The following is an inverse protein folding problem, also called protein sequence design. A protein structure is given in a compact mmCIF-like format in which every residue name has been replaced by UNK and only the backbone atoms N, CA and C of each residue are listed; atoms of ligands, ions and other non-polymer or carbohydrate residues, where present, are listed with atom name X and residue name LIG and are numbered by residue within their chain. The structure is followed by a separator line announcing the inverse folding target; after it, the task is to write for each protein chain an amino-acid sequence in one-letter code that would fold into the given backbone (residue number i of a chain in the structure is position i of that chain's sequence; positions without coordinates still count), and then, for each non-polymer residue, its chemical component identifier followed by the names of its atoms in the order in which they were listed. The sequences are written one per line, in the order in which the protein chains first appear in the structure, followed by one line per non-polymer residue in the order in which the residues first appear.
data_IF_537023917937
#
_entry.id   IF_537023917937
#
_cell.length_a   1.000
_cell.length_b   1.000
_cell.length_c   1.000
_cell.angle_alpha   90.00
_cell.angle_beta   90.00
_cell.angle_gamma   90.00
#
_symmetry.space_group_name_H-M   'P 1'
#
loop_
_entity.id
_entity.type
_entity.pdbx_description
1 polymer ?
#
# COMPACT_ATOMS: atom_id res chain seq x y z
N UNK A 1 -1.42 -18.28 -4.90
CA UNK A 1 -1.48 -17.81 -5.80
C UNK A 1 -1.34 -16.28 -6.18
N UNK A 2 -0.06 -15.65 -6.27
CA UNK A 2 0.47 -14.22 -5.99
C UNK A 2 -0.33 -14.23 -7.34
N UNK A 3 -1.09 -13.06 -7.51
CA UNK A 3 -1.57 -12.67 -8.80
C UNK A 3 -0.63 -11.40 -8.89
N UNK A 4 0.59 -11.94 -10.04
CA UNK A 4 2.04 -11.16 -10.25
C UNK A 4 1.21 -9.39 -11.21
N UNK A 5 0.83 -8.51 -9.89
CA UNK A 5 0.44 -7.52 -10.32
C UNK A 5 0.80 -6.82 -11.47
N UNK A 6 -0.23 -6.28 -11.90
CA UNK A 6 0.67 -5.10 -13.74
C UNK A 6 1.83 -4.64 -13.32
N UNK A 7 2.51 -5.06 -14.19
CA UNK A 7 3.65 -3.90 -14.09
C UNK A 7 3.96 -2.18 -14.27
N UNK A 8 4.39 -2.05 -13.21
CA UNK A 8 4.69 -0.23 -13.92
C UNK A 8 4.82 0.27 -15.12
N UNK A 9 5.37 -0.60 -15.90
CA UNK A 9 5.66 0.36 -16.78
C UNK A 9 4.43 -0.55 -18.14
N UNK A 10 3.96 -1.35 -18.02
CA UNK A 10 2.50 -1.67 -18.60
C UNK A 10 1.37 -0.97 -18.07
N UNK A 11 1.89 -0.07 -17.03
CA UNK A 11 0.54 0.74 -16.70
C UNK A 11 0.90 2.44 -17.49
N UNK A 12 2.26 2.41 -17.51
CA UNK A 12 2.43 3.98 -18.49
C UNK A 12 2.49 3.38 -19.40
N UNK A 13 2.93 2.60 -20.43
CA UNK A 13 2.75 2.28 -21.41
C UNK A 13 1.24 2.03 -22.23
N UNK A 14 0.19 1.85 -21.03
CA UNK A 14 -1.05 1.67 -21.73
C UNK A 14 -1.66 3.78 -21.02
N UNK A 15 -1.38 4.31 -20.23
CA UNK A 15 -1.30 5.64 -20.44
C UNK A 15 -1.03 6.27 -21.26
N UNK A 16 -0.08 6.44 -21.92
CA UNK A 16 0.53 7.21 -23.37
C UNK A 16 -0.63 6.54 -24.60
N UNK A 17 -0.53 5.24 -24.29
CA UNK A 17 -1.69 4.44 -25.61
C UNK A 17 -2.64 5.04 -25.78
N UNK A 18 -3.34 4.46 -24.79
CA UNK A 18 -4.99 4.64 -24.25
C UNK A 18 -4.84 5.13 -22.92
N UNK A 19 -4.97 6.24 -22.43
CA UNK A 19 -5.06 6.82 -21.28
C UNK A 19 -6.10 6.74 -20.68
N UNK A 20 -7.11 6.34 -20.90
CA UNK A 20 -8.57 5.43 -20.06
C UNK A 20 -8.34 4.30 -19.64
N UNK A 21 -7.62 3.49 -20.18
CA UNK A 21 -7.09 1.95 -19.82
C UNK A 21 -5.53 2.27 -19.09
N UNK A 22 -4.84 2.98 -19.46
CA UNK A 22 -3.51 3.36 -17.82
C UNK A 22 -4.22 3.91 -17.10
N UNK A 23 -5.85 4.88 -16.50
CA UNK A 23 -5.78 5.55 -15.35
C UNK A 23 -6.42 4.11 -14.66
N UNK A 24 -7.68 3.57 -15.61
CA UNK A 24 -7.69 2.09 -14.67
C UNK A 24 -7.11 1.05 -14.36
N UNK A 25 -6.06 0.85 -14.96
CA UNK A 25 -4.65 -0.21 -14.53
C UNK A 25 -4.49 0.43 -13.49
N UNK A 26 -4.20 1.91 -13.17
CA UNK A 26 -3.43 2.77 -12.23
C UNK A 26 -4.02 2.22 -10.91
N UNK A 27 -5.97 2.67 -10.89
CA UNK A 27 -6.57 2.72 -9.69
C UNK A 27 -6.77 0.98 -9.22
N UNK A 28 -6.72 0.42 -10.41
CA UNK A 28 -6.57 -0.60 -9.53
C UNK A 28 -4.85 -1.30 -8.95
N UNK A 29 -4.50 -1.06 -9.91
CA UNK A 29 -3.18 -1.58 -8.82
C UNK A 29 -2.89 -0.62 -7.37
N UNK A 30 -3.46 0.32 -6.89
CA UNK A 30 -3.67 1.11 -6.14
C UNK A 30 -4.43 0.33 -5.05
N UNK A 31 -5.07 0.01 -5.46
CA UNK A 31 -6.81 -0.58 -4.86
C UNK A 31 -5.91 -2.43 -4.37
N UNK A 32 -5.18 -2.70 -4.48
CA UNK A 32 -4.82 -4.39 -4.73
C UNK A 32 -3.19 -4.51 -4.20
N UNK A 33 -2.37 -3.48 -4.76
CA UNK A 33 -0.88 -3.54 -4.35
C UNK A 33 -0.96 -3.33 -2.60
N UNK A 34 0.33 -4.26 -1.81
CA UNK A 34 0.93 -3.52 -0.45
C UNK A 34 1.89 -2.93 -0.83
N UNK A 35 2.68 -2.47 -1.58
CA UNK A 35 3.46 -1.47 -2.00
C UNK A 35 3.06 -0.21 -2.54
N UNK A 36 2.08 -0.10 -3.31
CA UNK A 36 1.35 0.73 -3.64
C UNK A 36 0.66 1.65 -2.54
N UNK A 37 0.18 1.36 -1.29
CA UNK A 37 -0.52 1.80 -0.51
C UNK A 37 0.56 2.11 0.20
N UNK A 38 1.84 1.93 0.83
CA UNK A 38 2.59 2.20 1.90
C UNK A 38 3.65 2.75 1.29
N UNK A 39 4.42 2.57 0.04
CA UNK A 39 5.76 2.84 -0.81
C UNK A 39 5.84 4.52 -0.75
N UNK A 40 5.21 4.65 -0.79
CA UNK A 40 4.88 6.71 -0.35
C UNK A 40 4.79 7.09 -1.99
N UNK A 41 4.80 6.19 -3.20
CA UNK A 41 4.43 6.41 -4.88
C UNK A 41 3.37 6.90 -4.50
N UNK A 42 2.13 6.91 -4.02
CA UNK A 42 1.05 8.16 -3.91
C UNK A 42 0.99 9.50 -4.20
N UNK A 43 1.98 9.90 -3.85
CA UNK A 43 2.75 11.52 -4.53
C UNK A 43 2.41 11.62 -6.08
N UNK A 44 3.58 10.55 -6.22
CA UNK A 44 3.56 10.90 -7.78
C UNK A 44 2.38 10.21 -8.73
N UNK A 45 1.55 9.59 -8.18
CA UNK A 45 -0.01 9.24 -8.99
C UNK A 45 -0.94 10.65 -8.51
N UNK A 46 -0.80 11.01 -7.32
CA UNK A 46 -1.04 12.44 -7.30
C UNK A 46 -1.00 13.28 -8.24
N UNK A 47 0.11 13.75 -8.55
CA UNK A 47 1.00 13.92 -9.65
C UNK A 47 0.27 13.88 -10.80
N UNK A 48 -0.14 12.83 -11.11
CA UNK A 48 -0.52 12.27 -12.61
C UNK A 48 -2.22 12.22 -12.68
N UNK A 49 -3.02 12.64 -11.43
CA UNK A 49 -3.95 12.87 -11.74
C UNK A 49 -4.57 14.52 -11.63
N UNK A 50 -3.29 15.57 -11.42
CA UNK A 50 -3.42 16.69 -11.31
C UNK A 50 -2.96 17.47 -12.98
N UNK A 51 -2.22 16.57 -13.18
CA UNK A 51 -1.75 16.73 -14.71
C UNK A 51 -2.80 16.73 -15.45
N UNK A 52 -3.91 15.53 -15.72
CA UNK A 52 -4.78 15.16 -16.22
C UNK A 52 -5.90 16.58 -16.34
N UNK A 53 -5.78 16.95 -14.92
CA UNK A 53 -7.12 18.13 -14.79
C UNK A 53 -6.07 19.28 -15.35
N UNK A 54 -5.42 19.67 -15.14
CA UNK A 54 -4.80 20.49 -15.66
C UNK A 54 -4.45 20.55 -17.48
N UNK A 55 -4.21 19.52 -18.09
CA UNK A 55 -4.20 19.35 -19.12
C UNK A 55 -5.76 19.20 -19.76
N UNK A 56 -7.02 18.82 -18.95
CA UNK A 56 -8.26 18.75 -19.42
C UNK A 56 -8.98 20.57 -19.69
N UNK A 57 -8.46 21.11 -18.70
CA UNK A 57 -8.58 22.29 -18.30
C UNK A 57 -8.19 22.88 -19.51
N UNK A 58 -6.83 22.83 -20.00
CA UNK A 58 -6.59 23.83 -20.97
C UNK A 58 -6.85 23.39 -22.43
N UNK A 59 -7.13 21.87 -22.31
CA UNK A 59 -7.84 21.75 -23.56
C UNK A 59 -9.49 22.18 -23.58
N UNK A 60 -10.09 22.55 -22.76
CA UNK A 60 -11.31 23.50 -22.74
C UNK A 60 -11.05 24.46 -23.24
N UNK A 61 -10.23 25.23 -22.66
CA UNK A 61 -9.80 27.11 -22.67
C UNK A 61 -9.58 27.31 -24.25
N UNK A 62 -8.69 26.09 -24.72
CA UNK A 62 -8.31 26.61 -25.82
C UNK A 62 -9.84 26.00 -26.98
N UNK A 63 -10.30 25.21 -26.77
CA UNK A 63 -12.12 25.01 -27.49
C UNK A 63 -12.45 26.12 -27.71
N UNK A 64 -12.50 27.05 -27.23
CA UNK A 64 -13.01 28.41 -27.30
C UNK A 64 -12.56 28.96 -28.05
N UNK A 65 -11.41 28.88 -28.44
CA UNK A 65 -10.75 30.10 -29.58
C UNK A 65 -10.39 29.12 -30.69
N UNK A 66 -10.77 28.22 -31.34
CA UNK A 66 -10.65 27.44 -31.95
C UNK A 66 -11.66 27.13 -32.92
N UNK A 67 -12.07 27.25 -34.55
CA UNK A 67 -12.93 26.98 -34.92
C UNK A 67 -12.85 25.49 -35.64
N UNK A 68 -14.02 24.80 -35.46
CA UNK A 68 -14.51 23.92 -35.86
C UNK A 68 -13.81 22.63 -35.34
N UNK A 69 -13.07 22.19 -36.10
CA UNK A 69 -12.94 20.44 -35.68
C UNK A 69 -12.16 20.41 -34.30
N UNK A 70 -11.23 21.18 -34.25
CA UNK A 70 -10.25 20.88 -32.47
C UNK A 70 -11.28 21.51 -31.19
N UNK A 71 -12.01 22.05 -31.19
CA UNK A 71 -13.21 22.32 -30.56
C UNK A 71 -13.69 20.93 -29.48
N UNK A 72 -14.04 20.14 -30.92
CA UNK A 72 -15.08 18.90 -30.51
C UNK A 72 -13.63 18.05 -29.64
N UNK A 73 -12.55 18.19 -29.88
CA UNK A 73 -11.71 17.50 -29.36
C UNK A 73 -11.33 18.03 -27.53
N UNK A 74 -11.66 19.31 -27.19
CA UNK A 74 -11.76 20.09 -26.55
C UNK A 74 -12.74 19.85 -25.58
N UNK A 75 -14.09 19.64 -25.91
CA UNK A 75 -15.00 19.87 -25.25
C UNK A 75 -15.71 18.45 -25.55
N UNK A 76 -14.93 17.46 -25.71
CA UNK A 76 -15.59 16.16 -24.87
C UNK A 76 -14.22 15.13 -24.27
N UNK A 77 -12.86 15.61 -24.84
CA UNK A 77 -11.81 14.84 -23.96
C UNK A 77 -11.52 15.88 -23.28
N UNK A 78 -11.62 16.76 -23.08
CA UNK A 78 -11.29 17.72 -21.82
C UNK A 78 -11.87 17.43 -20.46
N UNK A 79 -13.67 17.42 -20.37
CA UNK A 79 -14.36 17.33 -19.41
C UNK A 79 -13.84 15.80 -18.90
N UNK A 80 -13.87 14.71 -19.86
CA UNK A 80 -13.05 13.35 -19.68
C UNK A 80 -11.84 12.60 -18.84
N UNK A 81 -10.81 13.60 -19.42
CA UNK A 81 -9.62 14.10 -18.36
C UNK A 81 -9.88 14.69 -17.04
N UNK A 82 -10.61 15.28 -17.30
CA UNK A 82 -11.07 16.29 -15.81
C UNK A 82 -11.61 15.26 -14.80
N UNK A 83 -12.79 14.53 -15.53
CA UNK A 83 -13.33 13.55 -14.35
C UNK A 83 -12.47 12.43 -14.50
N UNK A 84 -11.24 11.94 -15.24
CA UNK A 84 -10.40 10.72 -14.74
C UNK A 84 -9.75 11.10 -13.72
N UNK A 85 -8.67 12.49 -14.08
CA UNK A 85 -7.87 13.10 -12.90
C UNK A 85 -8.70 13.13 -11.65
N UNK A 86 -9.88 13.85 -11.20
CA UNK A 86 -10.75 13.42 -10.29
C UNK A 86 -10.56 12.10 -9.58
N UNK A 87 -11.50 10.90 -9.91
CA UNK A 87 -11.09 9.89 -9.92
C UNK A 87 -10.18 9.18 -9.53
N UNK A 88 -8.79 9.24 -10.10
CA UNK A 88 -7.21 8.89 -9.47
C UNK A 88 -6.90 10.01 -8.00
N UNK A 89 -7.32 11.16 -7.82
CA UNK A 89 -7.49 12.25 -6.70
C UNK A 89 -7.86 11.13 -5.73
N UNK A 90 -9.45 11.41 -6.06
CA UNK A 90 -10.21 10.65 -5.04
C UNK A 90 -9.81 9.17 -4.11
N UNK A 91 -9.07 8.62 -5.20
CA UNK A 91 -8.48 7.10 -5.01
C UNK A 91 -7.52 7.02 -3.95
N UNK A 92 -6.74 8.19 -4.72
CA UNK A 92 -5.22 8.86 -3.79
C UNK A 92 -5.48 8.86 -1.93
N UNK A 93 -6.99 9.73 -2.15
CA UNK A 93 -6.77 10.67 -0.46
C UNK A 93 -7.65 9.11 -0.22
N UNK A 94 -8.66 8.14 -0.19
CA UNK A 94 -8.69 6.76 0.27
C UNK A 94 -7.61 5.93 0.37
N UNK A 95 -6.72 5.96 -0.60
CA UNK A 95 -5.81 4.87 -0.13
C UNK A 95 -5.21 5.58 1.01
N UNK A 96 -4.56 6.86 1.02
CA UNK A 96 -3.55 7.62 2.27
C UNK A 96 -4.27 7.50 3.53
N UNK A 97 -5.88 7.89 3.57
CA UNK A 97 -6.27 7.34 4.57
C UNK A 97 -6.41 6.13 5.63
N UNK A 98 -6.54 4.67 4.13
CA UNK A 98 -6.40 3.70 4.63
C UNK A 98 -5.06 3.32 5.11
N UNK A 99 -3.65 3.28 4.12
CA UNK A 99 -2.53 3.07 4.97
C UNK A 99 -2.57 3.63 6.19
N UNK A 100 -2.67 5.10 6.52
CA UNK A 100 -2.40 5.59 7.96
C UNK A 100 -3.45 4.64 9.13
N UNK A 101 -4.16 3.71 8.86
CA UNK A 101 -5.06 3.58 9.48
C UNK A 101 -4.69 2.16 10.07
N UNK A 102 -4.02 1.42 8.67
CA UNK A 102 -3.13 0.35 9.14
C UNK A 102 -1.98 0.17 9.52
N UNK A 103 -0.96 1.30 9.61
CA UNK A 103 -0.34 1.98 10.18
C UNK A 103 -0.32 1.79 11.67
N UNK A 104 -1.37 1.82 12.35
CA UNK A 104 -1.64 1.87 13.45
C UNK A 104 -2.03 0.35 14.24
N UNK A 105 -2.54 -0.10 12.82
CA UNK A 105 -3.29 -1.78 13.25
C UNK A 105 -1.41 -2.24 13.70
N UNK A 106 -0.57 -2.04 13.11
CA UNK A 106 0.85 -2.72 12.68
C UNK A 106 1.40 -2.04 14.17
N UNK A 107 1.23 -0.83 14.34
CA UNK A 107 1.92 -0.10 15.70
C UNK A 107 1.09 -1.43 17.35
N UNK A 108 0.06 -1.27 16.92
CA UNK A 108 -0.39 -2.09 18.53
C UNK A 108 -0.30 -3.82 18.37
N UNK A 109 -0.54 -4.15 17.40
CA UNK A 109 -0.82 -5.82 16.89
C UNK A 109 1.07 -5.79 16.64
N UNK A 110 1.81 -5.23 16.31
CA UNK A 110 3.26 -5.81 15.80
C UNK A 110 4.12 -5.59 16.63
N UNK A 111 4.26 -4.17 16.94
CA UNK A 111 5.46 -3.48 17.99
C UNK A 111 5.18 -3.27 19.35
N UNK A 112 3.28 -3.54 19.86
CA UNK A 112 3.07 -3.51 21.01
C UNK A 112 2.68 -5.01 21.15
N UNK A 113 2.87 -5.89 20.73
CA UNK A 113 2.32 -7.28 20.92
C UNK A 113 0.71 -7.35 21.64
N UNK A 114 0.07 -5.99 21.33
CA UNK A 114 -1.45 -6.47 21.29
C UNK A 114 -2.48 -7.57 20.87
N UNK A 115 -2.48 -8.50 21.33
CA UNK A 115 -3.28 -9.10 20.49
C UNK A 115 -4.88 -9.21 20.83
N UNK A 116 -5.24 -8.63 21.96
CA UNK A 116 -7.13 -8.80 22.29
C UNK A 116 -7.48 -8.15 21.34
N UNK A 117 -8.36 -8.15 20.47
CA UNK A 117 -9.18 -7.19 19.39
C UNK A 117 -10.16 -5.97 19.66
N UNK A 118 -10.32 -6.54 20.90
CA UNK A 118 -11.03 -5.35 22.34
C UNK A 118 -10.27 -4.50 22.74
N UNK A 119 -9.03 -4.89 22.97
CA UNK A 119 -7.81 -3.81 23.36
C UNK A 119 -7.76 -2.90 22.03
N UNK A 120 -7.14 -3.73 20.74
CA UNK A 120 -7.22 -2.75 19.69
C UNK A 120 -8.47 -1.96 19.14
N UNK A 121 -9.62 -2.46 19.00
CA UNK A 121 -10.76 -1.36 19.26
C UNK A 121 -11.19 -0.16 20.40
N UNK A 122 -10.51 -0.30 21.63
CA UNK A 122 -10.55 0.57 22.52
C UNK A 122 -9.55 1.63 21.84
N UNK A 123 -7.80 1.09 21.41
CA UNK A 123 -7.32 1.98 21.36
C UNK A 123 -7.46 2.89 19.84
N UNK A 124 -8.11 2.25 18.96
CA UNK A 124 -8.02 3.32 18.04
C UNK A 124 -9.39 3.96 17.47
N UNK A 125 -10.29 3.81 18.61
CA UNK A 125 -11.78 4.20 18.89
C UNK A 125 -12.57 3.95 17.40
N UNK A 126 -12.78 2.30 17.22
CA UNK A 126 -13.52 1.30 16.67
C UNK A 126 -14.67 0.51 17.01
N UNK A 127 -15.62 -0.03 16.46
CA UNK A 127 -16.22 -0.99 17.15
C UNK A 127 -15.67 -1.91 16.75
N UNK A 128 -15.79 -2.99 17.76
CA UNK A 128 -14.90 -4.51 17.56
C UNK A 128 -15.41 -5.42 15.91
N UNK A 129 -16.55 -5.41 15.46
CA UNK A 129 -16.75 -5.77 14.12
C UNK A 129 -16.12 -5.42 12.56
N UNK A 130 -15.68 -3.59 13.19
CA UNK A 130 -15.10 -3.28 12.04
C UNK A 130 -13.99 -3.33 12.41
N UNK A 131 -13.07 -3.57 13.36
CA UNK A 131 -11.72 -3.50 13.44
C UNK A 131 -11.54 -5.33 13.32
N UNK A 132 -12.35 -6.42 13.26
CA UNK A 132 -12.42 -8.12 13.04
C UNK A 132 -12.22 -7.90 11.15
N UNK A 133 -13.17 -7.01 10.43
CA UNK A 133 -13.14 -6.60 9.30
C UNK A 133 -11.58 -6.08 8.49
N UNK A 134 -11.11 -5.12 9.67
CA UNK A 134 -10.53 -4.63 9.24
C UNK A 134 -8.93 -5.37 9.16
N UNK A 135 -9.24 -6.31 10.15
CA UNK A 135 -7.89 -6.54 10.29
C UNK A 135 -7.94 -7.90 9.63
N UNK A 136 -9.02 -8.76 9.27
CA UNK A 136 -8.78 -9.50 8.31
C UNK A 136 -8.68 -9.34 6.58
N UNK A 137 -9.49 -8.20 6.37
CA UNK A 137 -8.44 -7.23 5.18
C UNK A 137 -7.28 -7.41 5.15
N UNK A 138 -6.48 -6.67 6.32
CA UNK A 138 -5.05 -6.81 6.80
C UNK A 138 -4.32 -8.14 6.51
N UNK A 139 -4.85 -9.45 6.83
CA UNK A 139 -4.41 -10.63 6.50
C UNK A 139 -4.80 -11.10 5.30
N UNK A 140 -6.15 -10.61 4.76
CA UNK A 140 -5.95 -11.50 3.33
C UNK A 140 -5.09 -10.68 2.44
N UNK A 141 -4.79 -8.96 2.29
CA UNK A 141 -3.90 -8.15 1.68
C UNK A 141 -2.74 -8.91 2.19
N UNK A 142 -2.42 -9.65 2.98
CA UNK A 142 -1.05 -10.30 4.06
C UNK A 142 -0.18 -9.17 4.16
N UNK A 143 -0.74 -7.60 4.97
CA UNK A 143 -0.16 -7.12 5.65
C UNK A 143 0.73 -8.11 7.10
N UNK A 144 -0.48 -8.37 7.65
CA UNK A 144 0.06 -9.70 8.43
C UNK A 144 0.01 -11.00 8.04
N UNK A 145 1.19 -11.30 7.58
CA UNK A 145 1.67 -12.69 7.44
C UNK A 145 1.36 -13.70 8.54
N UNK A 146 0.98 -14.99 8.16
CA UNK A 146 0.83 -16.29 8.84
C UNK A 146 -0.22 -15.78 10.28
N UNK A 147 -1.03 -14.25 10.37
CA UNK A 147 -1.83 -14.48 11.12
C UNK A 147 -3.00 -14.67 10.52
N UNK A 148 -4.18 -15.46 11.52
CA UNK A 148 -5.55 -15.61 11.88
C UNK A 148 -6.26 -14.74 13.14
N UNK A 149 -7.36 -14.77 12.88
CA UNK A 149 -8.31 -13.79 13.84
C UNK A 149 -9.16 -15.50 14.60
N UNK A 150 -8.86 -15.20 15.72
CA UNK A 150 -9.66 -16.73 16.82
C UNK A 150 -10.68 -15.35 17.56
N UNK A 151 -11.86 -16.55 16.86
CA UNK A 151 -13.14 -15.63 17.19
C UNK A 151 -13.80 -15.65 18.75
N UNK A 152 -12.94 -17.35 19.15
CA UNK A 152 -14.00 -17.66 20.84
C UNK A 152 -12.60 -16.88 21.76
N UNK A 153 -11.28 -16.80 21.80
CA UNK A 153 -10.81 -15.78 22.10
C UNK A 153 -10.49 -14.19 21.98
N UNK A 154 -11.49 -13.82 20.50
CA UNK A 154 -11.55 -12.48 20.59
C UNK A 154 -9.92 -11.65 20.31
N UNK A 155 -8.89 -12.60 19.68
CA UNK A 155 -7.52 -12.22 19.68
C UNK A 155 -7.31 -12.27 18.38
N UNK A 156 -6.24 -11.74 17.72
CA UNK A 156 -5.32 -11.66 16.82
C UNK A 156 -4.36 -12.68 16.88
N UNK A 157 -3.98 -14.08 16.08
CA UNK A 157 -3.03 -15.16 16.39
C UNK A 157 -1.98 -15.18 15.01
N UNK A 158 -0.60 -14.39 15.73
CA UNK A 158 -0.03 -14.99 14.41
C UNK A 158 0.58 -16.54 14.43
N UNK A 159 0.61 -17.04 13.77
CA UNK A 159 1.42 -18.38 13.79
C UNK A 159 3.00 -18.14 13.90
N UNK A 160 3.33 -18.39 15.05
CA UNK A 160 4.90 -18.89 15.27
C UNK A 160 5.05 -19.54 14.46
N UNK A 161 6.03 -19.26 13.52
CA UNK A 161 7.38 -19.82 13.28
C UNK A 161 8.26 -19.84 14.47
N UNK A 162 8.27 -20.85 14.82
CA UNK A 162 8.61 -21.30 16.65
C UNK A 162 10.16 -20.66 16.32
N UNK A 163 10.58 -19.74 17.33
CA UNK A 163 11.86 -18.90 17.79
C UNK A 163 12.47 -20.33 16.88
N UNK A 164 13.89 -20.27 16.18
CA UNK A 164 14.44 -21.36 16.45
C UNK A 164 15.29 -21.17 17.68
N UNK A 165 15.10 -22.40 18.31
CA UNK A 165 15.14 -22.82 19.80
C UNK A 165 16.65 -22.98 19.57
N UNK A 166 17.74 -22.05 20.16
CA UNK A 166 18.82 -21.92 19.99
C UNK A 166 19.44 -23.45 20.83
N UNK A 167 19.47 -24.43 19.90
CA UNK A 167 19.98 -26.07 20.53
C UNK A 167 21.55 -25.09 20.47
N UNK A 168 22.34 -25.04 21.91
CA UNK A 168 23.75 -25.05 22.54
C UNK A 168 24.32 -25.99 21.47
N UNK A 169 24.21 -26.32 20.56
CA UNK A 169 25.85 -27.47 19.99
C UNK A 169 26.74 -26.51 19.59
N UNK A 170 27.47 -27.17 20.19
CA UNK A 170 28.68 -26.24 20.13
C UNK A 170 29.62 -26.63 19.07
N UNK A 171 30.95 -25.38 18.56
CA UNK A 171 31.64 -25.14 18.28
C UNK A 171 32.08 -25.52 16.60
N UNK A 172 31.85 -24.44 15.74
CA UNK A 172 32.67 -24.33 14.85
C UNK A 172 32.12 -23.03 13.89
N UNK A 173 32.59 -21.95 13.93
CA UNK A 173 33.08 -21.02 12.45
C UNK A 173 31.99 -20.83 11.76
N UNK A 174 31.54 -19.89 12.00
CA UNK A 174 30.46 -18.89 10.82
C UNK A 174 30.50 -17.90 11.60
N UNK A 175 31.24 -16.42 10.53
CA UNK A 175 31.39 -14.82 10.96
C UNK A 175 29.89 -14.77 11.14
N UNK A 176 30.16 -14.24 12.25
CA UNK A 176 28.47 -13.36 13.28
C UNK A 176 27.99 -12.66 12.10
N UNK A 177 27.29 -12.95 11.68
CA UNK A 177 26.28 -11.60 10.77
C UNK A 177 25.19 -11.30 11.67
N UNK A 178 25.80 -9.98 12.46
CA UNK A 178 25.40 -9.59 13.71
C UNK A 178 24.02 -9.01 13.00
N UNK A 179 22.91 -9.28 13.72
CA UNK A 179 21.29 -9.01 13.33
C UNK A 179 20.85 -8.30 14.07
N UNK A 180 20.29 -6.67 14.05
CA UNK A 180 20.06 -5.61 14.40
C UNK A 180 18.58 -5.49 14.12
N UNK A 181 17.62 -5.09 14.89
CA UNK A 181 16.37 -4.91 14.67
C UNK A 181 16.05 -3.00 14.47
N UNK A 182 15.36 -3.11 12.70
CA UNK A 182 15.15 -1.90 12.06
C UNK A 182 13.68 -1.58 11.83
N UNK A 183 13.70 -0.11 12.05
CA UNK A 183 12.28 0.25 12.26
C UNK A 183 11.98 0.34 10.66
N UNK A 184 10.84 -0.36 10.21
CA UNK A 184 10.62 0.26 8.41
C UNK A 184 10.25 1.72 8.36
N UNK A 185 10.82 1.88 7.15
CA UNK A 185 10.25 3.99 6.83
C UNK A 185 8.91 3.76 6.07
N UNK A 186 8.49 2.32 5.36
CA UNK A 186 7.11 2.21 5.26
C UNK A 186 5.97 2.20 6.03
N UNK A 187 5.93 1.01 6.92
CA UNK A 187 5.06 0.83 7.51
C UNK A 187 4.99 0.93 8.96
N UNK A 188 6.28 1.16 9.51
CA UNK A 188 6.66 1.54 10.74
C UNK A 188 7.19 0.29 11.82
N UNK A 189 6.19 -1.05 11.23
CA UNK A 189 7.24 -2.32 11.72
C UNK A 189 7.99 -2.04 11.73
N UNK A 190 8.70 -2.95 13.11
CA UNK A 190 10.19 -3.44 13.78
C UNK A 190 10.56 -5.04 12.76
N UNK A 191 11.61 -4.76 12.01
CA UNK A 191 11.77 -5.99 11.41
C UNK A 191 13.44 -6.50 11.99
N UNK A 192 13.84 -7.49 11.60
CA UNK A 192 15.17 -7.94 11.88
C UNK A 192 16.16 -8.37 10.81
N UNK A 193 17.50 -7.82 10.79
CA UNK A 193 17.97 -7.81 9.61
C UNK A 193 19.43 -7.66 9.61
N UNK A 194 20.05 -8.44 8.90
CA UNK A 194 21.74 -8.30 9.11
C UNK A 194 22.39 -7.10 8.59
N UNK A 195 23.47 -7.60 9.73
CA UNK A 195 24.05 -5.85 9.31
C UNK A 195 24.95 -6.06 7.89
N UNK A 196 24.81 -4.48 6.95
CA UNK A 196 25.37 -4.59 5.30
C UNK A 196 24.71 -5.28 4.72
N UNK A 197 23.12 -6.05 4.95
CA UNK A 197 22.18 -6.38 3.78
C UNK A 197 21.03 -5.66 3.72
N UNK A 198 20.09 -5.69 2.45
CA UNK A 198 19.15 -4.97 2.12
C UNK A 198 18.27 -6.42 2.22
N UNK A 199 17.27 -6.05 2.82
CA UNK A 199 16.21 -7.30 3.54
C UNK A 199 14.75 -6.32 3.20
N UNK A 200 13.56 -7.44 2.40
CA UNK A 200 12.31 -6.53 2.35
C UNK A 200 11.51 -6.84 3.71
N UNK A 201 10.71 -5.71 3.96
CA UNK A 201 10.16 -5.50 5.17
C UNK A 201 9.04 -7.05 5.01
N UNK A 202 8.60 -7.60 6.20
CA UNK A 202 8.10 -8.64 5.89
C UNK A 202 6.81 -8.32 5.81
N UNK A 203 6.09 -7.30 6.83
CA UNK A 203 5.02 -6.78 6.66
C UNK A 203 4.30 -5.45 5.42
N UNK A 204 5.12 -5.06 5.03
CA UNK A 204 4.82 -4.40 3.56
C UNK A 204 5.64 -4.32 2.39
N UNK A 205 6.88 -5.32 2.31
CA UNK A 205 7.70 -5.60 1.33
C UNK A 205 8.53 -4.42 1.12
N UNK A 206 8.95 -3.24 1.91
CA UNK A 206 9.68 -2.09 1.56
C UNK A 206 10.75 -2.61 2.33
N UNK A 207 11.72 -2.51 1.12
CA UNK A 207 13.53 -2.73 1.32
C UNK A 207 13.33 -1.64 2.62
N UNK A 208 14.25 -2.14 3.66
CA UNK A 208 14.80 -2.25 4.91
C UNK A 208 16.60 -2.48 5.08
N UNK A 209 17.09 -1.46 5.35
CA UNK A 209 18.60 -1.92 5.80
C UNK A 209 19.41 -1.28 6.79
N UNK A 210 20.03 -2.83 7.65
CA UNK A 210 21.15 -1.67 8.83
C UNK A 210 22.50 -1.35 8.16
#
# INVERSE_FOLDING_TARGET
MEKKGTSWGWIVFWLIIFWPVGLALLVNKLANDKSALMSGKTGIISAVGWFFIIFGILGIVAAFDTSSSDAVLGIIIGPAMIIGGILVLRKVSKTKRTAARYKKYIELAVNQNVRGIDNIAASIGLPYELVVRNLQDMINIGYLKDAYIDREARELVFKQIEPISYTQESTHQRADVQKIAVRCPGCGANNVVSVGSVSECDYCGTPVSA
#
